data_IF_374594338520
#
_entry.id   IF_374594338520
#
_cell.length_a   1.000
_cell.length_b   1.000
_cell.length_c   1.000
_cell.angle_alpha   90.00
_cell.angle_beta   90.00
_cell.angle_gamma   90.00
#
_symmetry.space_group_name_H-M   'P 1'
#
loop_
_entity.id
_entity.type
_entity.pdbx_description
1 polymer ?
#
# COMPACT_ATOMS: atom_id res chain seq x y z
N UNK A 1 -32.28 27.56 -10.65
CA UNK A 1 -31.53 26.82 -12.30
C UNK A 1 -31.50 25.67 -11.40
N UNK A 2 -31.95 24.37 -12.09
CA UNK A 2 -31.86 22.92 -11.84
C UNK A 2 -30.26 22.76 -12.31
N UNK A 3 -29.47 21.85 -11.37
CA UNK A 3 -28.55 21.28 -11.96
C UNK A 3 -28.00 20.51 -13.87
N UNK A 4 -29.20 19.93 -13.69
CA UNK A 4 -29.12 19.46 -15.17
C UNK A 4 -29.11 20.35 -16.19
N UNK A 5 -30.48 21.28 -16.04
CA UNK A 5 -30.48 22.06 -17.41
C UNK A 5 -28.58 23.04 -17.31
N UNK A 6 -27.58 23.49 -16.73
CA UNK A 6 -26.96 23.91 -16.57
C UNK A 6 -25.56 23.44 -17.99
N UNK A 7 -25.84 21.98 -18.04
CA UNK A 7 -25.02 21.01 -18.44
C UNK A 7 -25.79 21.14 -20.13
N UNK A 8 -26.95 21.00 -20.22
CA UNK A 8 -27.50 21.47 -21.25
C UNK A 8 -27.65 22.72 -22.07
N UNK A 9 -27.55 23.50 -21.40
CA UNK A 9 -27.37 25.09 -21.86
C UNK A 9 -25.95 25.39 -22.65
N UNK A 10 -24.64 24.28 -21.96
CA UNK A 10 -23.43 24.74 -22.23
C UNK A 10 -23.02 23.47 -22.50
N UNK A 11 -23.39 22.71 -24.02
CA UNK A 11 -23.23 21.43 -24.84
C UNK A 11 -21.37 21.31 -24.74
N UNK A 12 -20.83 22.39 -24.73
CA UNK A 12 -19.40 22.51 -25.02
C UNK A 12 -18.77 22.28 -23.22
N UNK A 13 -19.34 23.02 -22.79
CA UNK A 13 -18.85 22.20 -20.92
C UNK A 13 -18.69 21.24 -20.53
N UNK A 14 -20.20 20.74 -21.07
CA UNK A 14 -20.51 19.30 -21.05
C UNK A 14 -19.18 17.99 -21.05
N UNK A 15 -18.69 18.77 -22.84
CA UNK A 15 -17.75 17.64 -22.96
C UNK A 15 -16.38 17.93 -22.74
N UNK A 16 -16.11 19.32 -22.42
CA UNK A 16 -14.95 19.30 -21.88
C UNK A 16 -14.30 18.48 -20.44
N UNK A 17 -15.90 18.45 -19.53
CA UNK A 17 -15.76 17.88 -18.67
C UNK A 17 -15.24 16.71 -18.34
N UNK A 18 -16.58 15.78 -19.68
CA UNK A 18 -16.04 14.41 -20.18
C UNK A 18 -15.03 13.86 -20.50
N UNK A 19 -14.34 14.53 -21.32
CA UNK A 19 -12.64 14.68 -21.68
C UNK A 19 -11.86 14.58 -20.64
N UNK A 20 -11.91 15.77 -20.00
CA UNK A 20 -10.96 15.88 -18.48
C UNK A 20 -11.21 14.71 -17.88
N UNK A 21 -12.21 14.00 -17.40
CA UNK A 21 -12.72 13.00 -16.52
C UNK A 21 -12.31 11.30 -17.45
N UNK A 22 -12.45 11.63 -18.96
CA UNK A 22 -11.75 10.58 -19.09
C UNK A 22 -10.11 9.87 -19.32
N UNK A 23 -9.64 10.98 -19.13
CA UNK A 23 -8.23 12.06 -19.88
C UNK A 23 -7.45 11.17 -18.31
N UNK A 24 -8.35 11.88 -17.20
CA UNK A 24 -8.01 11.38 -15.62
C UNK A 24 -8.09 10.15 -15.53
N UNK A 25 -8.90 9.51 -15.91
CA UNK A 25 -8.82 7.63 -15.84
C UNK A 25 -7.83 7.35 -16.36
N UNK A 26 -7.68 7.74 -17.79
CA UNK A 26 -6.37 6.75 -18.34
C UNK A 26 -4.98 6.85 -17.71
N UNK A 27 -5.16 8.35 -17.08
CA UNK A 27 -3.49 8.30 -16.53
C UNK A 27 -3.46 7.47 -15.34
N UNK A 28 -4.61 7.16 -14.63
CA UNK A 28 -4.66 6.82 -13.81
C UNK A 28 -4.85 5.24 -13.60
N UNK A 29 -4.71 4.80 -14.79
CA UNK A 29 -5.11 3.47 -14.78
C UNK A 29 -3.77 2.75 -14.84
N UNK A 30 -2.85 3.53 -15.40
CA UNK A 30 -1.08 3.77 -15.76
C UNK A 30 -0.25 3.54 -14.37
N UNK A 31 -0.96 4.50 -13.62
CA UNK A 31 -0.60 4.36 -12.37
C UNK A 31 -1.01 3.41 -11.33
N UNK A 32 -2.05 2.34 -11.48
CA UNK A 32 -2.19 1.81 -10.18
C UNK A 32 -1.36 0.00 -10.63
N UNK A 33 -1.12 0.30 -9.48
CA UNK A 33 -0.13 -0.80 -9.45
C UNK A 33 -1.14 -2.36 -9.38
N UNK A 34 -0.13 -3.36 -10.13
CA UNK A 34 -0.69 -4.93 -10.43
C UNK A 34 -0.54 -5.21 -8.94
N UNK A 35 -0.84 -6.11 -8.15
CA UNK A 35 -0.60 -7.27 -7.52
C UNK A 35 -1.18 -8.18 -7.77
N UNK A 36 -0.65 -9.78 -8.36
CA UNK A 36 -1.70 -10.55 -8.84
C UNK A 36 -1.74 -11.55 -7.79
N UNK A 37 -1.24 -11.00 -5.75
CA UNK A 37 -1.86 -11.55 -4.74
C UNK A 37 -1.58 -10.62 -4.10
N UNK A 38 -2.59 -10.03 -3.07
CA UNK A 38 -2.11 -9.51 -1.97
C UNK A 38 -1.22 -10.44 -1.01
N UNK A 39 -0.59 -9.37 -0.59
CA UNK A 39 0.74 -9.44 0.62
C UNK A 39 0.25 -10.52 1.62
N UNK A 40 -0.50 -11.76 1.18
CA UNK A 40 -0.85 -12.78 2.16
C UNK A 40 -0.06 -13.63 3.65
N UNK A 41 1.23 -12.70 3.67
CA UNK A 41 2.35 -13.40 4.17
C UNK A 41 1.83 -12.25 5.64
N UNK A 42 2.12 -12.94 6.73
CA UNK A 42 2.22 -11.71 7.99
C UNK A 42 3.79 -11.57 7.67
N UNK A 43 3.81 -9.60 7.97
CA UNK A 43 5.44 -9.53 7.78
C UNK A 43 6.07 -10.17 8.82
N UNK A 44 7.15 -11.47 8.51
CA UNK A 44 8.04 -11.35 9.41
C UNK A 44 8.97 -11.20 9.96
N UNK A 45 9.55 -10.10 10.97
CA UNK A 45 10.80 -10.03 11.75
C UNK A 45 11.43 -11.25 11.80
N UNK A 46 12.43 -11.26 10.81
CA UNK A 46 13.57 -11.74 11.99
C UNK A 46 14.91 -11.34 12.40
N UNK A 47 15.16 -12.20 13.38
CA UNK A 47 16.52 -11.39 14.03
C UNK A 47 17.56 -12.12 14.71
N UNK A 48 18.75 -12.30 14.09
CA UNK A 48 19.69 -13.43 14.53
C UNK A 48 21.04 -12.88 15.03
N UNK A 49 21.43 -13.36 16.05
CA UNK A 49 22.66 -12.78 16.45
C UNK A 49 23.15 -14.04 17.19
N UNK A 50 24.40 -13.66 17.03
CA UNK A 50 25.53 -14.37 16.91
C UNK A 50 26.45 -14.70 18.73
N UNK A 51 26.49 -15.85 19.45
CA UNK A 51 27.22 -15.46 20.87
C UNK A 51 28.42 -16.80 20.54
N UNK A 52 29.03 -16.76 20.11
CA UNK A 52 30.05 -17.92 19.91
C UNK A 52 30.83 -18.29 21.74
N UNK A 53 30.68 -19.77 21.45
CA UNK A 53 31.38 -20.05 23.17
C UNK A 53 30.21 -20.13 23.96
N UNK A 54 29.24 -19.94 24.35
CA UNK A 54 28.08 -20.05 25.10
C UNK A 54 27.27 -21.52 24.93
N UNK A 55 26.70 -22.16 25.96
CA UNK A 55 25.94 -22.97 26.00
C UNK A 55 24.41 -22.69 25.52
N UNK A 56 24.17 -23.24 24.59
CA UNK A 56 22.31 -23.00 23.93
C UNK A 56 21.38 -22.60 25.27
N UNK A 57 21.72 -23.39 26.46
CA UNK A 57 20.61 -22.74 27.41
C UNK A 57 20.93 -21.16 28.01
N UNK A 58 22.08 -21.45 28.31
CA UNK A 58 22.75 -19.61 28.52
C UNK A 58 22.42 -18.78 27.37
N UNK A 59 22.70 -18.90 25.72
CA UNK A 59 22.29 -17.90 25.01
C UNK A 59 20.30 -18.03 24.98
N UNK A 60 19.93 -18.79 24.74
CA UNK A 60 17.95 -18.50 25.61
C UNK A 60 18.00 -17.58 26.36
N UNK A 61 18.48 -17.92 27.82
CA UNK A 61 18.47 -17.35 28.90
C UNK A 61 19.13 -15.25 28.55
N UNK A 62 20.47 -15.13 27.74
CA UNK A 62 20.78 -14.09 28.03
C UNK A 62 20.57 -13.19 26.55
N UNK A 63 20.42 -14.18 25.93
CA UNK A 63 20.00 -12.88 24.32
C UNK A 63 18.72 -13.11 24.20
N UNK A 64 18.26 -14.36 23.88
CA UNK A 64 16.66 -14.43 23.02
C UNK A 64 15.85 -13.68 23.97
N UNK A 65 15.72 -14.03 25.59
CA UNK A 65 14.43 -13.75 26.15
C UNK A 65 14.56 -12.23 26.09
N UNK A 66 15.66 -11.02 26.85
CA UNK A 66 15.77 -9.94 26.26
C UNK A 66 15.57 -9.22 24.95
N UNK A 67 15.50 -9.81 23.82
CA UNK A 67 15.29 -9.95 22.39
C UNK A 67 13.93 -9.86 22.62
N UNK A 68 13.03 -10.55 23.00
CA UNK A 68 11.67 -10.79 22.79
C UNK A 68 10.89 -10.36 23.93
N UNK A 69 11.58 -9.42 24.83
CA UNK A 69 11.21 -8.63 25.87
C UNK A 69 11.14 -6.98 25.70
N UNK A 70 11.78 -6.52 24.50
CA UNK A 70 12.06 -5.02 23.76
C UNK A 70 11.31 -5.01 23.56
#
# INVERSE_FOLDING_TARGET
MTFPRFFIDRPIFAIVLSVLMMIGGIVSFFQLPLSEYPAVTPPTVQVTTAYPGANPDVIAQTVATPLEQA
#
